data_IF_435807494127
#
_entry.id   IF_435807494127
#
_cell.length_a   1.000
_cell.length_b   1.000
_cell.length_c   1.000
_cell.angle_alpha   90.00
_cell.angle_beta   90.00
_cell.angle_gamma   90.00
#
_symmetry.space_group_name_H-M   'P 1'
#
loop_
_entity.id
_entity.type
_entity.pdbx_description
1 polymer ?
#
# COMPACT_ATOMS: atom_id res chain seq x y z
N UNK A 1 20.52 -6.10 4.70
CA UNK A 1 21.75 -6.67 4.39
C UNK A 1 21.44 -6.95 3.02
N UNK A 2 20.63 -7.62 1.74
CA UNK A 2 20.47 -8.07 0.60
C UNK A 2 21.86 -6.75 0.25
N UNK A 3 21.61 -5.52 -0.10
CA UNK A 3 22.36 -4.50 -0.38
C UNK A 3 23.79 -4.76 -0.34
N UNK A 4 24.04 -4.47 0.95
CA UNK A 4 25.03 -4.70 1.52
C UNK A 4 26.17 -5.86 1.16
N UNK A 5 25.28 -7.06 1.06
CA UNK A 5 26.14 -7.96 -0.03
C UNK A 5 26.31 -8.28 -1.30
N UNK A 6 25.17 -7.34 -1.61
CA UNK A 6 25.37 -7.23 -3.37
C UNK A 6 26.68 -6.11 -3.66
N UNK A 7 27.26 -4.95 -2.68
CA UNK A 7 27.96 -3.94 -2.61
C UNK A 7 29.38 -5.18 -2.59
N UNK A 8 29.72 -5.86 -1.35
CA UNK A 8 30.52 -6.52 -1.20
C UNK A 8 30.91 -7.59 -2.67
N UNK A 9 29.52 -8.07 -3.15
CA UNK A 9 29.82 -9.01 -4.36
C UNK A 9 30.36 -8.20 -5.39
N UNK A 10 29.97 -6.85 -5.85
CA UNK A 10 30.21 -6.28 -6.92
C UNK A 10 32.05 -5.99 -6.83
N UNK A 11 32.52 -5.42 -5.29
CA UNK A 11 33.42 -5.03 -5.06
C UNK A 11 34.51 -6.31 -5.34
N UNK A 12 34.13 -7.19 -5.47
CA UNK A 12 35.04 -9.01 -5.25
C UNK A 12 34.72 -8.95 -6.76
N UNK A 13 33.34 -9.07 -7.28
CA UNK A 13 33.68 -9.38 -8.67
C UNK A 13 34.32 -8.65 -10.07
N UNK A 14 33.95 -7.01 -9.83
CA UNK A 14 34.64 -6.20 -10.59
C UNK A 14 36.14 -6.34 -10.79
N UNK A 15 37.07 -6.05 -9.83
CA UNK A 15 38.46 -6.83 -10.35
C UNK A 15 38.87 -7.83 -11.05
N UNK A 16 38.04 -8.98 -10.69
CA UNK A 16 37.99 -10.04 -11.52
C UNK A 16 37.39 -10.17 -12.83
N UNK A 17 36.31 -9.59 -13.23
CA UNK A 17 35.71 -9.58 -14.15
C UNK A 17 36.43 -8.89 -14.87
N UNK A 18 36.84 -7.42 -14.24
CA UNK A 18 37.40 -6.73 -15.45
C UNK A 18 39.03 -7.03 -15.61
N UNK A 19 39.75 -8.42 -14.97
CA UNK A 19 41.19 -8.48 -14.71
C UNK A 19 42.04 -7.30 -14.66
N UNK A 20 41.56 -6.31 -13.70
CA UNK A 20 42.36 -5.28 -13.20
C UNK A 20 42.27 -5.11 -11.71
N UNK A 21 43.18 -4.05 -11.38
CA UNK A 21 43.16 -3.75 -9.38
C UNK A 21 41.77 -2.82 -9.66
N UNK A 22 41.07 -3.09 -8.44
CA UNK A 22 39.88 -2.36 -7.74
C UNK A 22 40.72 -0.62 -7.65
N UNK A 23 40.18 0.12 -8.67
CA UNK A 23 40.28 1.45 -8.30
C UNK A 23 40.77 2.05 -7.10
N UNK A 24 40.15 1.68 -6.07
CA UNK A 24 40.34 2.31 -4.70
C UNK A 24 39.77 1.75 -3.88
N UNK A 25 40.87 0.75 -2.81
CA UNK A 25 40.39 0.24 -1.78
C UNK A 25 40.13 1.20 -0.82
N UNK A 26 40.45 2.42 -0.58
CA UNK A 26 40.38 3.51 0.26
C UNK A 26 38.48 4.16 0.17
N UNK A 27 38.20 4.45 -1.25
CA UNK A 27 36.97 4.78 -1.97
C UNK A 27 35.67 3.38 -1.55
N UNK A 28 36.43 2.41 -1.71
CA UNK A 28 35.42 1.44 -1.28
C UNK A 28 35.07 0.90 0.25
N UNK A 29 36.20 1.36 1.27
CA UNK A 29 35.94 1.11 2.43
C UNK A 29 34.89 2.55 2.91
N UNK A 30 35.41 3.85 2.79
CA UNK A 30 34.33 4.73 2.74
C UNK A 30 32.85 4.95 2.26
N UNK A 31 32.93 4.25 1.08
CA UNK A 31 31.72 3.51 0.50
C UNK A 31 30.78 2.60 1.90
N UNK A 32 31.28 1.80 2.31
CA UNK A 32 30.57 0.76 3.21
C UNK A 32 30.71 1.89 4.44
N UNK A 33 31.64 2.79 5.22
CA UNK A 33 30.70 2.81 6.21
C UNK A 33 29.90 4.15 5.99
N UNK A 34 29.96 4.90 5.37
CA UNK A 34 28.94 5.82 4.30
C UNK A 34 27.57 5.23 4.20
N UNK A 35 27.53 4.00 3.82
CA UNK A 35 26.54 3.66 3.15
C UNK A 35 25.83 2.75 5.02
N UNK A 36 26.59 2.53 5.71
CA UNK A 36 26.41 1.86 7.03
C UNK A 36 25.89 2.72 7.82
N UNK A 37 26.40 3.65 8.30
CA UNK A 37 26.05 4.54 8.50
C UNK A 37 24.69 5.72 8.14
N UNK A 38 24.75 6.06 7.60
CA UNK A 38 23.44 6.22 6.64
C UNK A 38 22.29 4.85 6.70
N UNK A 39 22.05 3.86 6.46
CA UNK A 39 20.97 3.05 6.69
C UNK A 39 21.25 3.28 7.96
N UNK A 40 21.96 3.00 8.79
CA UNK A 40 21.44 3.03 10.82
C UNK A 40 21.11 3.85 11.31
N UNK A 41 21.14 5.44 10.77
CA UNK A 41 20.38 6.77 10.74
C UNK A 41 18.89 6.55 10.18
N UNK A 42 19.07 5.95 9.15
CA UNK A 42 17.20 5.66 8.71
C UNK A 42 16.75 4.85 8.84
N UNK A 43 17.37 3.63 9.81
CA UNK A 43 16.15 2.87 10.05
C UNK A 43 16.23 3.04 11.64
N UNK A 44 17.17 3.87 12.07
CA UNK A 44 16.45 4.59 13.54
C UNK A 44 15.82 5.45 14.06
N UNK A 45 15.49 6.79 12.69
CA UNK A 45 14.63 7.32 12.61
C UNK A 45 12.77 6.83 12.22
N UNK A 46 12.78 5.44 11.55
CA UNK A 46 11.67 4.96 11.07
C UNK A 46 11.15 4.23 12.66
N UNK A 47 12.25 3.54 13.05
CA UNK A 47 11.53 2.86 14.64
C UNK A 47 10.92 3.95 15.84
N UNK A 48 12.11 5.03 15.74
CA UNK A 48 11.82 6.19 17.08
C UNK A 48 10.55 6.61 16.26
N UNK A 49 10.05 7.17 14.98
CA UNK A 49 8.68 7.29 14.29
C UNK A 49 7.73 6.83 14.62
N UNK A 50 7.84 5.40 14.32
CA UNK A 50 7.03 4.52 14.55
C UNK A 50 6.13 4.15 15.89
N UNK A 51 7.39 4.24 16.93
CA UNK A 51 6.95 4.13 18.55
C UNK A 51 6.13 5.42 18.75
N UNK A 52 7.04 6.62 18.54
CA UNK A 52 6.04 7.50 18.84
C UNK A 52 4.74 8.19 18.38
N UNK A 53 5.17 7.85 17.14
CA UNK A 53 3.43 8.33 16.26
C UNK A 53 2.56 6.75 17.01
N UNK A 54 2.94 5.70 16.48
CA UNK A 54 2.25 4.59 17.41
C UNK A 54 1.83 4.97 18.97
N UNK A 55 2.28 5.22 20.12
CA UNK A 55 2.51 5.74 21.04
C UNK A 55 1.37 6.83 21.24
N UNK A 56 1.81 7.88 20.76
CA UNK A 56 0.98 9.15 20.28
C UNK A 56 -0.78 9.06 20.16
N UNK A 57 -0.73 7.58 19.29
CA UNK A 57 -2.09 7.53 18.22
C UNK A 57 -3.19 6.68 19.78
N UNK A 58 -2.50 6.03 20.27
CA UNK A 58 -3.05 5.06 21.16
C UNK A 58 -2.78 5.87 22.73
N UNK A 59 -2.59 6.82 23.25
CA UNK A 59 -2.37 7.70 24.44
C UNK A 59 -3.85 8.39 24.74
N UNK A 60 -4.10 7.84 25.95
CA UNK A 60 -5.48 8.05 26.61
C UNK A 60 -4.74 8.53 27.95
N UNK A 61 -5.27 9.72 28.47
CA UNK A 61 -5.39 9.75 29.85
C UNK A 61 -5.92 9.54 30.83
N UNK A 62 -5.65 9.82 32.03
CA UNK A 62 -6.76 8.77 33.44
C UNK A 62 -8.42 9.25 32.67
N UNK A 63 -8.48 10.03 32.33
CA UNK A 63 -10.43 9.68 32.24
C UNK A 63 -10.42 9.51 30.69
N UNK A 64 -9.65 8.55 30.25
CA UNK A 64 -10.03 8.06 29.06
C UNK A 64 -10.08 8.49 27.81
N UNK A 65 -9.81 9.79 27.90
CA UNK A 65 -9.66 10.46 26.63
C UNK A 65 -8.53 10.59 25.83
N UNK A 66 -8.47 11.16 24.45
CA UNK A 66 -7.33 11.36 23.64
C UNK A 66 -6.31 12.66 24.38
N UNK A 67 -5.17 11.70 24.81
CA UNK A 67 -4.22 12.84 25.31
C UNK A 67 -3.72 13.67 24.09
N UNK A 68 -3.82 12.95 22.66
CA UNK A 68 -3.15 13.55 21.31
C UNK A 68 -4.30 14.18 20.62
N UNK A 69 -5.58 15.12 21.00
CA UNK A 69 -6.68 14.70 20.08
C UNK A 69 -6.09 15.38 18.65
N UNK A 70 -5.80 16.45 18.68
CA UNK A 70 -5.67 16.71 17.06
C UNK A 70 -4.10 15.97 16.62
N UNK A 71 -4.69 15.44 15.36
CA UNK A 71 -4.13 14.24 14.38
C UNK A 71 -2.83 15.40 14.07
N UNK A 72 -2.72 16.30 14.10
CA UNK A 72 -1.55 17.67 13.74
C UNK A 72 -0.75 17.59 14.67
N UNK A 73 -0.68 17.01 16.10
CA UNK A 73 0.24 16.71 17.13
C UNK A 73 1.28 15.73 16.87
N UNK A 74 0.20 14.48 16.47
CA UNK A 74 1.48 13.09 16.13
C UNK A 74 2.33 13.41 14.79
N UNK A 75 2.08 14.31 13.93
CA UNK A 75 2.33 14.96 12.57
C UNK A 75 3.69 15.56 13.15
N UNK A 76 3.48 16.76 13.67
CA UNK A 76 4.52 17.88 13.97
C UNK A 76 5.67 17.04 15.01
N UNK A 77 5.26 15.79 15.89
CA UNK A 77 6.26 15.26 16.47
C UNK A 77 7.39 14.61 15.93
N UNK A 78 6.84 13.69 14.68
CA UNK A 78 7.80 12.77 14.03
C UNK A 78 8.96 13.76 12.77
N UNK A 79 8.30 14.97 12.36
CA UNK A 79 9.18 15.50 11.53
C UNK A 79 10.49 15.97 11.91
N UNK A 80 10.98 15.62 12.71
CA UNK A 80 12.62 15.66 13.38
C UNK A 80 13.25 14.77 12.74
N UNK A 81 12.13 13.12 12.65
CA UNK A 81 12.80 11.77 11.98
C UNK A 81 12.80 11.78 10.64
N UNK A 82 12.15 12.44 10.12
CA UNK A 82 12.14 12.69 8.41
C UNK A 82 13.45 13.68 7.99
N UNK A 83 14.02 14.24 8.66
CA UNK A 83 15.45 15.11 8.68
C UNK A 83 16.34 14.02 8.78
N UNK A 84 16.40 13.31 9.92
CA UNK A 84 17.46 12.23 9.60
C UNK A 84 17.12 11.17 8.82
N UNK A 85 16.22 10.81 8.12
CA UNK A 85 15.86 9.65 7.39
C UNK A 85 16.32 10.64 6.02
N UNK A 86 15.88 11.79 5.88
CA UNK A 86 16.60 12.25 4.65
C UNK A 86 18.54 12.22 4.54
N UNK A 87 19.23 12.76 5.82
CA UNK A 87 20.55 12.51 5.86
C UNK A 87 20.87 11.56 5.58
N UNK A 88 20.41 10.18 6.46
CA UNK A 88 20.50 8.60 6.03
C UNK A 88 20.84 8.47 4.61
N UNK A 89 19.42 8.94 4.26
CA UNK A 89 19.25 8.06 2.80
C UNK A 89 20.14 8.53 2.02
N UNK A 90 20.83 10.06 1.89
CA UNK A 90 21.26 10.96 0.92
C UNK A 90 23.13 10.23 1.59
N UNK A 91 23.24 9.84 2.72
CA UNK A 91 24.58 9.27 2.82
C UNK A 91 24.32 7.81 2.26
N UNK A 92 23.60 7.25 2.16
CA UNK A 92 23.33 5.85 1.67
C UNK A 92 23.48 6.27 0.09
N UNK A 93 22.61 7.46 -0.38
CA UNK A 93 22.73 6.72 -2.01
C UNK A 93 24.24 7.55 -2.26
N UNK A 94 24.70 8.59 -1.77
CA UNK A 94 26.05 9.14 -1.89
C UNK A 94 26.84 8.25 -1.98
N UNK A 95 26.92 6.90 -1.01
CA UNK A 95 27.97 5.93 -0.85
C UNK A 95 27.80 5.25 -2.18
N UNK A 96 26.63 5.09 -2.50
CA UNK A 96 25.84 3.86 -3.93
C UNK A 96 26.66 4.63 -5.16
N UNK A 97 26.64 5.72 -5.22
CA UNK A 97 27.55 6.92 -6.24
C UNK A 97 28.97 6.35 -6.19
N UNK A 98 29.22 6.55 -5.24
CA UNK A 98 30.92 6.61 -4.52
C UNK A 98 31.28 4.85 -5.01
N UNK A 99 30.76 4.39 -5.01
CA UNK A 99 30.86 2.74 -5.43
C UNK A 99 30.49 2.56 -7.15
N UNK A 100 29.55 3.24 -7.45
CA UNK A 100 29.63 3.15 -8.99
C UNK A 100 30.64 4.34 -9.47
N UNK A 101 31.26 4.80 -9.33
CA UNK A 101 32.51 5.20 -9.57
C UNK A 101 33.84 4.90 -9.59
N UNK A 102 33.83 3.57 -8.25
CA UNK A 102 34.79 3.17 -7.95
C UNK A 102 35.38 2.14 -9.09
N UNK A 103 33.81 1.31 -9.25
CA UNK A 103 33.51 0.39 -10.30
C UNK A 103 33.61 0.68 -11.47
N UNK A 104 33.03 1.40 -12.18
CA UNK A 104 33.32 2.88 -13.64
C UNK A 104 34.97 2.89 -13.74
N UNK A 105 35.79 3.60 -12.90
CA UNK A 105 37.11 3.38 -12.75
C UNK A 105 37.86 2.17 -12.99
N UNK A 106 37.30 1.30 -12.40
CA UNK A 106 38.33 -0.21 -12.40
C UNK A 106 38.07 -0.45 -13.70
N UNK A 107 36.46 -0.46 -14.25
CA UNK A 107 36.30 -0.89 -15.63
C UNK A 107 37.12 -0.05 -17.01
N UNK A 108 37.43 1.24 -16.51
CA UNK A 108 38.40 1.49 -17.32
C UNK A 108 40.06 1.42 -17.43
N UNK A 109 40.59 0.78 -16.60
CA UNK A 109 41.69 0.54 -16.78
C UNK A 109 41.39 -1.00 -16.69
N UNK A 110 40.78 -1.92 -17.13
CA UNK A 110 40.69 -2.95 -17.81
C UNK A 110 41.64 -2.91 -19.35
N UNK A 111 41.97 -4.21 -19.59
CA UNK A 111 43.22 -4.18 -20.42
C UNK A 111 42.38 -4.26 -21.80
N UNK A 112 43.10 -4.29 -22.97
CA UNK A 112 42.06 -4.18 -24.25
C UNK A 112 41.86 -5.63 -24.34
N UNK A 113 41.95 -6.52 -24.21
CA UNK A 113 42.32 -8.35 -24.56
C UNK A 113 41.64 -8.91 -23.09
N UNK A 114 40.81 -9.68 -22.46
CA UNK A 114 40.91 -10.17 -21.41
C UNK A 114 41.53 -11.95 -21.90
N UNK A 115 42.07 -12.18 -20.72
CA UNK A 115 42.74 -13.78 -20.70
C UNK A 115 41.55 -14.34 -20.92
N UNK A 116 40.86 -15.71 -21.24
CA UNK A 116 39.85 -16.06 -21.33
C UNK A 116 40.55 -17.51 -20.50
N UNK A 117 40.67 -17.23 -18.93
CA UNK A 117 40.84 -19.03 -18.73
C UNK A 117 39.53 -20.25 -19.00
N UNK A 118 40.28 -21.06 -19.75
CA UNK A 118 39.41 -22.09 -19.98
C UNK A 118 39.46 -23.31 -18.47
N UNK A 119 37.89 -23.41 -18.04
CA UNK A 119 37.77 -23.82 -16.90
C UNK A 119 36.66 -25.02 -17.45
N UNK A 120 37.28 -26.26 -17.65
CA UNK A 120 37.05 -27.37 -18.31
C UNK A 120 36.26 -27.94 -16.51
N UNK A 121 34.96 -28.15 -16.31
CA UNK A 121 34.30 -28.77 -15.82
C UNK A 121 33.97 -30.29 -15.90
N UNK A 122 34.39 -30.95 -15.39
CA UNK A 122 33.54 -32.32 -15.36
C UNK A 122 31.93 -32.68 -15.88
N UNK A 123 32.26 -33.30 -16.68
CA UNK A 123 31.25 -34.13 -17.84
C UNK A 123 30.32 -34.21 -16.76
N UNK A 124 28.89 -33.83 -17.10
CA UNK A 124 27.91 -34.16 -16.21
C UNK A 124 27.92 -35.71 -16.00
N UNK A 125 27.51 -36.73 -15.18
CA UNK A 125 27.38 -37.86 -14.93
C UNK A 125 25.83 -38.15 -15.31
N UNK A 126 25.64 -39.13 -16.29
CA UNK A 126 24.07 -39.42 -16.31
C UNK A 126 23.21 -39.69 -15.41
N UNK A 127 24.17 -40.47 -14.12
CA UNK A 127 23.55 -41.03 -12.87
C UNK A 127 24.13 -40.48 -11.90
N UNK A 128 23.45 -39.30 -11.10
CA UNK A 128 24.16 -39.04 -9.64
C UNK A 128 24.95 -40.12 -9.01
N UNK A 129 26.34 -39.66 -8.61
CA UNK A 129 26.52 -40.76 -7.51
C UNK A 129 25.54 -40.93 -6.04
N UNK A 130 25.20 -42.16 -5.89
CA UNK A 130 24.54 -42.65 -5.09
C UNK A 130 25.00 -41.44 -3.62
N UNK A 131 24.04 -40.71 -2.97
CA UNK A 131 24.67 -40.13 -1.44
C UNK A 131 24.16 -41.22 -0.72
N UNK A 132 25.83 -41.91 -0.61
CA UNK A 132 25.59 -42.59 0.99
C UNK A 132 25.36 -41.58 2.05
N UNK A 133 24.45 -41.35 3.02
CA UNK A 133 24.98 -40.41 4.55
C UNK A 133 26.13 -40.72 4.64
N UNK A 134 27.00 -39.53 4.47
CA UNK A 134 28.38 -40.27 5.25
C UNK A 134 27.94 -39.70 6.49
N UNK A 135 28.82 -39.95 7.20
CA UNK A 135 28.89 -39.79 8.99
C UNK A 135 29.22 -38.33 9.08
N UNK A 136 28.49 -37.90 10.49
CA UNK A 136 28.63 -36.87 11.15
C UNK A 136 30.28 -36.86 10.99
N UNK A 137 30.44 -35.48 11.11
CA UNK A 137 31.91 -34.59 10.91
C UNK A 137 32.38 -34.62 12.14
N UNK A 138 31.57 -34.87 13.48
CA UNK A 138 32.36 -34.97 14.84
C UNK A 138 32.59 -36.28 15.19
N UNK A 139 33.69 -35.86 15.08
CA UNK A 139 34.42 -37.56 15.78
C UNK A 139 34.95 -37.00 17.53
N UNK A 140 34.62 -38.45 17.68
CA UNK A 140 34.79 -38.64 19.80
C UNK A 140 33.43 -38.72 20.16
N UNK A 141 33.36 -38.87 21.29
CA UNK A 141 32.92 -39.03 22.27
C UNK A 141 31.35 -38.06 22.60
N UNK A 142 30.82 -37.75 21.51
CA UNK A 142 29.36 -36.78 22.04
C UNK A 142 28.51 -37.50 21.89
N UNK A 143 27.05 -36.96 22.48
CA UNK A 143 25.89 -37.17 22.68
C UNK A 143 25.17 -38.11 20.95
N UNK A 144 24.45 -38.53 20.94
CA UNK A 144 24.32 -39.07 19.20
C UNK A 144 23.31 -38.06 18.66
N UNK A 145 22.71 -37.46 19.24
CA UNK A 145 21.92 -36.16 18.74
C UNK A 145 22.21 -35.35 18.32
N UNK A 146 23.75 -34.99 18.81
CA UNK A 146 24.60 -33.58 18.47
C UNK A 146 25.75 -34.26 17.14
N UNK A 147 25.68 -35.58 17.09
CA UNK A 147 25.75 -36.25 15.38
C UNK A 147 24.88 -35.90 14.57
N UNK A 148 23.35 -36.64 14.82
CA UNK A 148 22.44 -36.33 13.91
C UNK A 148 22.07 -34.77 13.51
N UNK A 149 22.45 -34.37 14.70
CA UNK A 149 22.03 -32.68 14.08
C UNK A 149 23.51 -31.88 13.59
N UNK A 150 24.48 -32.32 13.60
CA UNK A 150 25.26 -32.04 12.67
C UNK A 150 25.20 -32.73 11.25
N UNK A 151 24.92 -33.99 11.01
CA UNK A 151 24.43 -34.36 9.91
C UNK A 151 23.28 -33.69 8.90
N UNK A 152 22.26 -32.94 9.81
CA UNK A 152 20.93 -32.65 9.04
C UNK A 152 21.64 -31.18 8.66
N UNK A 153 22.53 -30.83 9.22
CA UNK A 153 23.15 -29.13 9.09
C UNK A 153 23.84 -29.00 7.87
N UNK A 154 24.51 -30.43 7.64
CA UNK A 154 25.07 -30.31 6.26
C UNK A 154 24.30 -30.02 4.81
N UNK A 155 23.04 -30.27 5.34
CA UNK A 155 22.13 -29.72 4.40
C UNK A 155 22.09 -30.72 3.39
N UNK A 156 22.70 -31.47 3.12
CA UNK A 156 22.71 -33.09 2.34
C UNK A 156 21.78 -33.41 1.34
N UNK A 157 20.56 -33.64 2.47
CA UNK A 157 19.36 -33.57 1.67
C UNK A 157 18.40 -32.65 0.89
N UNK A 158 19.04 -31.63 0.77
CA UNK A 158 18.94 -29.76 -0.20
C UNK A 158 19.47 -30.55 -1.30
N UNK A 159 20.67 -30.37 -1.43
CA UNK A 159 21.34 -30.70 -2.74
C UNK A 159 20.37 -32.17 -3.53
N UNK A 160 19.75 -32.72 -2.87
CA UNK A 160 18.95 -33.38 -3.78
C UNK A 160 18.05 -33.29 -4.62
N UNK A 161 16.98 -32.01 -3.79
CA UNK A 161 16.46 -31.51 -4.84
C UNK A 161 16.97 -29.98 -5.56
N UNK A 162 18.14 -29.22 -5.08
CA UNK A 162 18.48 -28.64 -6.13
C UNK A 162 18.67 -29.02 -7.33
N UNK A 163 19.11 -30.54 -7.66
CA UNK A 163 19.39 -31.05 -8.62
C UNK A 163 18.28 -30.77 -9.63
N UNK A 164 17.12 -31.02 -9.13
CA UNK A 164 15.63 -31.28 -9.88
C UNK A 164 14.67 -29.76 -10.30
N UNK A 165 15.95 -28.66 -10.77
CA UNK A 165 14.81 -27.58 -11.12
C UNK A 165 13.30 -27.27 -11.46
N UNK A 166 13.29 -28.54 -12.60
CA UNK A 166 12.13 -28.82 -13.16
C UNK A 166 11.03 -29.14 -11.71
N UNK A 167 11.02 -30.08 -11.18
CA UNK A 167 10.59 -31.08 -9.98
C UNK A 167 9.84 -29.84 -9.18
N UNK A 168 11.39 -28.88 -8.69
CA UNK A 168 11.07 -28.25 -7.58
C UNK A 168 10.30 -27.54 -7.70
N UNK A 169 10.33 -26.40 -8.96
CA UNK A 169 9.54 -25.42 -9.61
C UNK A 169 8.26 -25.95 -9.85
N UNK A 170 7.83 -26.97 -10.01
CA UNK A 170 6.77 -27.46 -10.22
C UNK A 170 5.90 -27.38 -8.67
N UNK A 171 6.46 -28.45 -7.80
CA UNK A 171 6.29 -28.80 -6.53
C UNK A 171 5.80 -27.03 -5.85
N UNK A 172 6.70 -26.13 -6.13
CA UNK A 172 6.66 -24.77 -5.68
C UNK A 172 5.09 -24.34 -6.18
N UNK A 173 5.31 -24.11 -7.73
CA UNK A 173 3.51 -23.07 -8.04
C UNK A 173 2.53 -24.40 -7.23
N UNK A 174 2.31 -25.66 -7.65
CA UNK A 174 1.27 -26.37 -6.72
C UNK A 174 1.21 -25.49 -5.48
N UNK A 175 2.39 -25.65 -4.74
CA UNK A 175 2.13 -24.77 -3.06
C UNK A 175 1.71 -23.73 -3.21
N UNK A 176 2.07 -22.62 -4.12
CA UNK A 176 1.53 -21.77 -3.89
C UNK A 176 -0.21 -21.38 -4.51
N UNK A 177 -0.01 -22.14 -5.22
CA UNK A 177 -1.58 -22.11 -6.38
C UNK A 177 -2.44 -22.68 -5.10
N UNK A 178 -2.33 -23.60 -4.38
CA UNK A 178 -3.29 -24.57 -3.40
C UNK A 178 -2.97 -23.58 -2.35
N UNK A 179 -1.86 -22.88 -1.93
CA UNK A 179 -2.26 -21.91 -0.94
C UNK A 179 -3.36 -20.13 -1.13
N UNK A 180 -2.85 -20.13 -2.14
CA UNK A 180 -3.86 -18.89 -2.89
C UNK A 180 -5.64 -19.52 -2.87
N UNK A 181 -5.63 -20.52 -3.69
CA UNK A 181 -6.78 -21.21 -3.75
C UNK A 181 -7.49 -21.22 -2.56
N UNK A 182 -6.81 -21.91 -1.22
CA UNK A 182 -7.70 -21.68 -0.26
C UNK A 182 -7.70 -20.19 0.74
N UNK A 183 -6.93 -19.51 0.31
CA UNK A 183 -7.21 -18.31 0.90
C UNK A 183 -8.48 -17.58 0.01
N UNK A 184 -8.43 -17.81 -1.44
CA UNK A 184 -9.33 -16.93 -2.18
C UNK A 184 -10.25 -17.46 -2.50
N UNK A 185 -11.11 -18.81 -3.09
CA UNK A 185 -12.12 -19.92 -2.99
C UNK A 185 -13.47 -18.93 -1.43
N UNK A 186 -12.86 -19.59 -0.22
CA UNK A 186 -13.50 -19.48 0.61
C UNK A 186 -14.42 -17.63 0.93
N UNK A 187 -13.54 -16.55 0.28
CA UNK A 187 -14.01 -15.32 0.37
C UNK A 187 -15.31 -14.90 -0.49
N UNK A 188 -15.01 -15.33 -2.10
CA UNK A 188 -16.25 -15.43 -3.09
C UNK A 188 -17.64 -16.93 -2.71
N UNK A 189 -17.18 -17.66 -2.17
CA UNK A 189 -18.26 -18.75 -2.25
C UNK A 189 -19.06 -18.56 -0.79
N UNK A 190 -18.33 -17.86 0.22
CA UNK A 190 -19.43 -18.01 1.46
C UNK A 190 -19.73 -16.87 1.75
N UNK A 191 -21.23 -16.22 1.43
CA UNK A 191 -21.93 -14.84 0.85
C UNK A 191 -21.96 -14.09 2.80
N UNK A 192 -21.77 -15.16 3.59
CA UNK A 192 -21.79 -15.07 5.21
C UNK A 192 -20.65 -14.01 5.86
N UNK A 193 -19.60 -14.38 5.03
CA UNK A 193 -18.40 -13.79 4.95
C UNK A 193 -18.49 -12.18 4.70
N UNK A 194 -19.04 -11.85 3.80
CA UNK A 194 -19.66 -10.41 3.32
C UNK A 194 -20.95 -9.90 3.87
N UNK A 195 -21.11 -9.62 5.20
CA UNK A 195 -22.10 -9.11 5.47
C UNK A 195 -23.02 -7.85 5.16
N UNK A 196 -24.00 -7.90 3.87
CA UNK A 196 -24.01 -6.80 3.34
C UNK A 196 -24.84 -5.79 4.45
N UNK A 197 -24.95 -4.47 4.25
CA UNK A 197 -25.30 -3.51 5.16
C UNK A 197 -26.71 -2.60 4.35
N UNK A 198 -27.74 -3.35 5.10
CA UNK A 198 -29.03 -2.62 4.43
C UNK A 198 -28.88 -1.11 3.91
N UNK A 199 -28.61 -0.43 4.64
CA UNK A 199 -28.54 1.15 4.94
C UNK A 199 -27.02 1.66 3.40
N UNK A 200 -26.48 0.56 3.06
CA UNK A 200 -25.33 1.15 2.44
C UNK A 200 -25.89 1.05 0.96
N UNK A 201 -25.55 2.07 0.14
CA UNK A 201 -26.23 2.52 -0.85
C UNK A 201 -25.16 2.49 -2.39
N UNK A 202 -25.19 2.16 -3.41
CA UNK A 202 -24.21 2.32 -4.58
C UNK A 202 -23.98 4.64 -4.26
N UNK A 203 -22.59 4.51 -4.99
CA UNK A 203 -22.37 5.41 -5.01
C UNK A 203 -23.16 6.39 -5.74
N UNK A 204 -23.22 7.96 -5.51
CA UNK A 204 -23.90 8.40 -7.07
C UNK A 204 -23.20 8.97 -7.92
N UNK A 205 -23.69 9.45 -9.03
CA UNK A 205 -22.44 9.67 -10.14
C UNK A 205 -21.59 10.39 -10.22
N UNK A 206 -21.68 11.72 -9.24
CA UNK A 206 -21.04 12.86 -8.50
C UNK A 206 -20.36 12.18 -7.72
N UNK A 207 -20.30 11.85 -6.51
CA UNK A 207 -20.17 11.00 -5.44
C UNK A 207 -18.78 9.92 -6.67
N UNK A 208 -19.24 9.00 -7.22
CA UNK A 208 -18.51 8.17 -7.88
C UNK A 208 -16.99 8.86 -9.25
N UNK A 209 -17.71 10.01 -9.31
CA UNK A 209 -16.63 10.73 -10.15
C UNK A 209 -15.76 11.53 -8.87
N UNK A 210 -16.02 11.90 -7.85
CA UNK A 210 -15.13 12.35 -6.70
C UNK A 210 -14.21 11.39 -6.07
N UNK A 211 -14.43 9.97 -6.30
CA UNK A 211 -14.03 8.98 -6.06
C UNK A 211 -13.06 8.16 -6.84
N UNK A 212 -12.86 8.88 -8.04
CA UNK A 212 -11.96 8.43 -8.92
C UNK A 212 -11.02 9.52 -8.97
N UNK A 213 -11.09 10.86 -8.61
CA UNK A 213 -10.74 12.00 -8.41
C UNK A 213 -9.41 11.49 -7.21
N UNK A 214 -10.42 11.14 -5.73
CA UNK A 214 -9.15 10.79 -4.87
C UNK A 214 -8.64 9.98 -5.11
N UNK A 215 -8.68 8.64 -5.94
CA UNK A 215 -7.52 7.60 -6.79
C UNK A 215 -6.44 8.57 -7.75
N UNK A 216 -7.22 8.73 -8.01
CA UNK A 216 -6.27 9.84 -9.19
C UNK A 216 -5.13 10.89 -8.70
N UNK A 217 -5.62 11.22 -7.79
CA UNK A 217 -4.88 11.97 -6.60
C UNK A 217 -3.71 11.71 -5.69
N UNK A 218 -4.02 10.08 -5.66
CA UNK A 218 -3.62 9.31 -5.01
C UNK A 218 -3.75 9.62 -3.32
N UNK A 219 -4.79 9.81 -2.94
CA UNK A 219 -4.89 10.40 -1.30
C UNK A 219 -5.17 9.34 -0.36
N UNK A 220 -5.04 8.12 -1.08
CA UNK A 220 -4.99 6.55 -0.54
C UNK A 220 -3.36 6.40 0.31
N UNK A 221 -2.77 7.27 -0.38
CA UNK A 221 -0.93 6.87 -0.01
C UNK A 221 -0.87 7.72 1.74
N UNK A 222 -1.99 8.53 1.73
CA UNK A 222 -1.82 9.27 2.85
C UNK A 222 -2.76 8.94 4.41
N UNK A 223 -4.33 8.47 3.28
CA UNK A 223 -4.96 8.40 4.41
C UNK A 223 -5.77 6.85 3.88
N UNK A 224 -6.31 6.60 5.37
CA UNK A 224 -6.52 5.37 5.21
C UNK A 224 -8.44 5.70 5.02
N UNK A 225 -9.53 4.56 4.92
CA UNK A 225 -10.47 4.25 4.79
C UNK A 225 -10.91 3.24 5.84
N UNK A 226 -10.29 2.96 6.57
CA UNK A 226 -10.83 1.92 7.36
C UNK A 226 -10.10 1.97 9.05
N UNK A 227 -11.14 1.98 10.09
CA UNK A 227 -11.37 2.43 11.35
C UNK A 227 -11.13 1.21 12.12
N UNK A 228 -10.03 0.55 12.45
CA UNK A 228 -9.74 -0.46 13.39
C UNK A 228 -10.58 -0.56 14.78
N UNK A 229 -10.85 -2.09 15.04
CA UNK A 229 -11.51 -2.18 16.47
C UNK A 229 -10.80 -2.18 17.36
N UNK A 230 -10.14 -0.92 17.90
CA UNK A 230 -9.24 -0.78 19.03
C UNK A 230 -10.07 1.19 19.12
N UNK A 231 -9.88 0.35 20.89
CA UNK A 231 -10.89 1.95 21.76
C UNK A 231 -10.07 3.34 20.94
N UNK A 232 -9.03 3.25 20.76
CA UNK A 232 -8.53 4.86 20.91
C UNK A 232 -8.61 5.47 19.28
N UNK A 233 -8.64 4.35 18.56
CA UNK A 233 -9.50 5.16 16.85
C UNK A 233 -11.00 4.75 17.36
N UNK A 234 -12.04 4.29 18.04
CA UNK A 234 -13.12 4.36 18.08
C UNK A 234 -13.58 5.36 18.64
N UNK A 235 -12.60 6.26 19.64
CA UNK A 235 -12.35 7.52 19.88
C UNK A 235 -12.53 8.66 19.21
N UNK A 236 -11.16 8.27 18.30
CA UNK A 236 -11.08 9.24 17.56
C UNK A 236 -11.77 9.47 16.50
N UNK A 237 -12.34 8.69 15.56
CA UNK A 237 -12.40 8.94 14.24
C UNK A 237 -14.55 8.00 14.44
N UNK A 238 -14.56 7.40 15.79
CA UNK A 238 -16.21 6.87 15.26
C UNK A 238 -16.27 5.87 15.00
N UNK A 239 -16.94 4.79 14.99
CA UNK A 239 -17.71 3.32 15.15
C UNK A 239 -16.29 2.64 13.93
N UNK A 240 -16.06 1.60 14.36
CA UNK A 240 -14.75 0.73 13.14
C UNK A 240 -15.70 0.37 12.40
N UNK A 241 -14.73 0.17 11.20
CA UNK A 241 -15.39 -0.16 9.84
C UNK A 241 -15.95 -1.61 9.58
N UNK A 242 -17.07 -1.71 9.04
CA UNK A 242 -17.68 -2.97 8.65
C UNK A 242 -17.24 -3.39 7.36
N UNK A 243 -16.90 -4.56 6.78
CA UNK A 243 -16.84 -5.28 5.70
C UNK A 243 -18.02 -5.14 4.68
N UNK A 244 -19.57 -4.87 4.95
CA UNK A 244 -20.68 -4.05 4.89
C UNK A 244 -20.51 -2.75 3.86
N UNK A 245 -19.33 -1.93 4.45
CA UNK A 245 -19.86 -0.62 3.80
C UNK A 245 -18.75 -0.17 2.65
N UNK A 246 -17.75 -1.70 2.41
CA UNK A 246 -16.57 -1.36 0.77
C UNK A 246 -17.59 -2.22 -0.29
N UNK A 247 -18.43 -2.80 0.05
CA UNK A 247 -19.37 -3.83 -1.09
C UNK A 247 -19.37 -3.34 -2.42
N UNK A 248 -19.55 -1.96 -2.76
CA UNK A 248 -19.20 -1.10 -4.12
C UNK A 248 -18.05 -0.85 -4.14
N UNK A 249 -17.12 -0.70 -3.52
CA UNK A 249 -15.72 -0.36 -3.61
C UNK A 249 -14.94 -0.60 -4.57
N UNK A 250 -14.70 -0.44 -6.19
CA UNK A 250 -13.82 -1.35 -7.05
C UNK A 250 -12.84 -0.55 -7.49
N UNK A 251 -11.68 -0.47 -6.85
CA UNK A 251 -11.29 -0.92 -6.19
C UNK A 251 -11.40 -0.54 -4.57
N UNK A 252 -11.02 -1.08 -3.47
CA UNK A 252 -11.13 -0.89 -2.36
C UNK A 252 -10.28 0.32 -1.76
N UNK A 253 -10.46 1.20 -0.65
CA UNK A 253 -9.59 2.74 -0.21
C UNK A 253 -9.57 2.63 1.44
N UNK A 254 -9.52 1.41 1.71
CA UNK A 254 -8.83 1.03 3.21
C UNK A 254 -7.49 1.72 3.65
N UNK A 255 -6.83 1.60 2.91
CA UNK A 255 -5.33 2.34 3.12
C UNK A 255 -4.37 1.39 3.67
N UNK A 256 -2.92 2.16 3.53
CA UNK A 256 -1.95 1.08 3.86
C UNK A 256 -0.87 1.92 4.69
N UNK A 257 -1.59 3.06 5.13
CA UNK A 257 -0.72 4.04 5.67
C UNK A 257 -1.06 5.58 6.17
N UNK A 258 -1.42 5.91 7.28
CA UNK A 258 -1.59 6.80 7.64
C UNK A 258 -0.58 8.30 7.85
N UNK A 259 -0.83 8.73 6.93
CA UNK A 259 0.10 10.42 7.02
C UNK A 259 -0.81 11.74 7.05
N UNK A 260 -1.56 11.17 6.64
CA UNK A 260 -2.96 12.53 7.39
C UNK A 260 -3.84 10.91 7.92
N UNK A 261 -4.79 11.83 8.92
CA UNK A 261 -5.82 11.35 9.71
C UNK A 261 -7.18 9.93 8.39
N UNK A 262 -7.41 8.91 9.01
CA UNK A 262 -8.40 8.29 8.31
C UNK A 262 -9.74 9.04 8.00
N UNK A 263 -10.35 8.75 7.21
CA UNK A 263 -11.44 9.44 6.27
C UNK A 263 -12.62 8.65 6.49
N UNK A 264 -12.72 7.40 6.88
CA UNK A 264 -13.91 6.44 6.68
C UNK A 264 -15.41 7.06 7.32
N UNK A 265 -14.79 8.19 8.27
CA UNK A 265 -16.19 9.16 9.01
C UNK A 265 -16.52 10.38 8.74
N UNK A 266 -15.37 11.09 8.10
CA UNK A 266 -15.43 12.48 7.53
C UNK A 266 -16.36 13.26 7.10
N UNK A 267 -17.94 12.26 7.01
CA UNK A 267 -18.95 12.62 6.17
C UNK A 267 -19.78 13.63 7.12
N UNK A 268 -20.21 15.09 6.70
CA UNK A 268 -20.29 15.95 7.43
C UNK A 268 -19.76 15.78 8.85
N UNK A 269 -18.25 15.83 8.60
CA UNK A 269 -17.31 16.44 10.32
C UNK A 269 -16.42 17.69 9.33
N UNK A 270 -16.99 17.88 8.39
CA UNK A 270 -16.05 19.60 7.93
C UNK A 270 -17.29 20.01 6.54
N UNK A 271 -17.39 21.44 6.86
CA UNK A 271 -18.01 22.41 5.91
C UNK A 271 -17.48 22.13 4.79
N UNK A 272 -17.99 23.07 3.72
CA UNK A 272 -17.57 23.13 1.92
C UNK A 272 -16.71 24.30 2.26
N UNK A 273 -16.82 25.28 2.96
CA UNK A 273 -15.38 25.96 3.37
C UNK A 273 -14.05 25.41 3.94
N UNK A 274 -14.53 24.76 5.07
CA UNK A 274 -13.14 24.21 5.21
C UNK A 274 -12.49 23.23 3.94
N UNK A 275 -13.17 22.20 3.79
CA UNK A 275 -12.65 21.56 1.96
C UNK A 275 -12.37 22.71 1.06
N UNK A 276 -12.48 23.74 0.68
CA UNK A 276 -12.10 24.56 -0.44
C UNK A 276 -10.56 25.01 -0.03
N UNK A 277 -10.59 25.55 1.47
CA UNK A 277 -9.77 26.27 2.41
C UNK A 277 -8.25 25.05 2.19
N UNK A 278 -8.90 23.72 2.65
CA UNK A 278 -7.92 22.51 2.48
C UNK A 278 -7.44 22.06 1.36
N UNK A 279 -7.94 21.86 0.37
CA UNK A 279 -7.66 21.57 -0.78
C UNK A 279 -6.36 22.63 -1.24
N UNK A 280 -7.03 23.95 -1.29
CA UNK A 280 -6.10 25.51 -1.50
C UNK A 280 -4.72 25.46 -0.73
N UNK A 281 -4.78 25.44 0.59
CA UNK A 281 -3.59 25.33 0.92
C UNK A 281 -4.20 24.85 2.16
N UNK A 282 -3.76 23.08 2.38
CA UNK A 282 -3.96 22.40 3.42
C UNK A 282 -2.99 23.72 4.92
N UNK A 283 -2.22 24.22 4.83
CA UNK A 283 -1.52 24.87 6.05
C UNK A 283 -2.59 25.87 6.65
N UNK A 284 -3.21 26.31 5.73
CA UNK A 284 -4.01 27.76 5.84
C UNK A 284 -4.93 26.85 7.62
N UNK A 285 -6.04 26.12 6.56
CA UNK A 285 -7.00 25.36 7.76
C UNK A 285 -6.60 24.06 8.75
N UNK A 286 -5.13 24.01 8.63
CA UNK A 286 -4.49 23.18 9.96
C UNK A 286 -2.59 23.57 9.64
N UNK A 287 -2.65 24.32 10.13
CA UNK A 287 -1.17 25.10 10.38
C UNK A 287 0.09 23.44 10.89
N UNK A 288 1.09 23.39 10.41
CA UNK A 288 2.30 22.43 10.37
C UNK A 288 1.68 21.13 9.46
N UNK A 289 0.68 20.90 8.54
CA UNK A 289 0.10 20.52 7.67
C UNK A 289 1.27 19.86 6.65
N UNK A 290 1.41 18.40 6.58
CA UNK A 290 2.62 18.18 5.21
C UNK A 290 1.86 17.52 3.99
N UNK A 291 0.55 17.47 4.36
CA UNK A 291 -0.32 17.25 2.72
C UNK A 291 -0.18 18.38 2.10
N UNK A 292 -0.18 17.59 0.32
CA UNK A 292 0.16 18.85 -0.39
C UNK A 292 -0.55 19.53 -0.92
N UNK A 293 -0.70 20.65 -1.36
CA UNK A 293 -1.51 21.53 -2.07
C UNK A 293 -2.20 20.85 -3.39
N UNK A 294 -3.48 21.03 -3.74
CA UNK A 294 -4.21 20.61 -4.99
C UNK A 294 -5.19 21.96 -5.38
N UNK A 295 -4.61 23.03 -5.27
CA UNK A 295 -5.20 24.16 -6.56
C UNK A 295 -6.00 23.86 -7.35
N UNK A 296 -5.60 23.06 -8.26
CA UNK A 296 -6.06 22.59 -9.60
C UNK A 296 -7.13 22.11 -9.23
N UNK A 297 -8.17 21.78 -8.09
CA UNK A 297 -9.33 20.84 -8.25
C UNK A 297 -10.17 21.97 -8.19
N UNK A 298 -9.86 23.10 -7.96
CA UNK A 298 -10.81 24.49 -8.38
C UNK A 298 -10.56 24.97 -9.53
N UNK A 299 -9.91 24.45 -10.32
CA UNK A 299 -9.44 25.21 -11.57
C UNK A 299 -10.07 24.32 -12.39
N UNK A 300 -9.70 22.64 -12.68
CA UNK A 300 -9.83 21.83 -13.50
C UNK A 300 -11.38 21.74 -13.62
N UNK A 301 -11.72 21.23 -15.38
CA UNK A 301 -13.34 21.01 -15.72
C UNK A 301 -13.52 19.35 -14.62
N UNK A 302 -15.00 18.69 -14.44
CA UNK A 302 -15.41 18.12 -13.97
C UNK A 302 -15.65 16.62 -15.60
N UNK A 303 -15.08 15.98 -15.67
CA UNK A 303 -15.38 14.78 -16.67
C UNK A 303 -16.65 14.54 -16.12
N UNK A 304 -17.72 14.54 -16.70
CA UNK A 304 -19.27 13.85 -16.52
C UNK A 304 -18.95 12.85 -17.98
N UNK A 305 -18.14 13.47 -19.03
CA UNK A 305 -19.21 12.60 -20.19
C UNK A 305 -18.73 11.21 -20.16
N UNK A 306 -17.42 10.79 -19.01
CA UNK A 306 -17.13 9.58 -18.63
C UNK A 306 -18.45 8.86 -17.98
N UNK A 307 -19.29 9.32 -17.26
CA UNK A 307 -19.84 8.63 -16.40
C UNK A 307 -20.56 7.90 -16.71
N UNK A 308 -21.54 7.67 -17.73
CA UNK A 308 -22.24 6.89 -18.34
C UNK A 308 -21.31 4.96 -18.51
N UNK A 309 -20.26 5.35 -18.56
CA UNK A 309 -19.06 4.52 -19.02
C UNK A 309 -18.89 3.26 -17.66
N UNK A 310 -18.39 4.35 -16.54
CA UNK A 310 -18.11 4.19 -15.83
C UNK A 310 -19.14 3.42 -15.27
N UNK A 311 -20.43 3.84 -15.21
CA UNK A 311 -21.73 3.46 -14.53
C UNK A 311 -21.72 1.91 -14.68
N UNK A 312 -21.98 1.67 -16.16
CA UNK A 312 -21.98 0.56 -17.19
C UNK A 312 -20.86 -0.27 -16.41
N UNK A 313 -19.75 0.05 -16.75
CA UNK A 313 -18.66 -1.05 -15.64
C UNK A 313 -18.59 -1.52 -14.27
N UNK A 314 -19.05 -0.35 -13.72
CA UNK A 314 -19.43 -0.73 -12.27
C UNK A 314 -21.06 -1.82 -11.99
N UNK A 315 -21.78 -1.59 -12.81
CA UNK A 315 -22.99 -2.74 -13.07
C UNK A 315 -22.58 -3.85 -13.29
N UNK A 316 -21.29 -4.32 -14.50
CA UNK A 316 -20.42 -5.53 -14.73
C UNK A 316 -20.04 -6.25 -13.40
N UNK A 317 -19.61 -5.33 -12.45
CA UNK A 317 -18.57 -5.85 -11.20
C UNK A 317 -20.13 -5.83 -10.04
N UNK A 318 -21.24 -6.13 -10.17
CA UNK A 318 -22.06 -6.28 -9.30
C UNK A 318 -22.72 -5.12 -8.62
N UNK A 319 -22.61 -4.13 -9.14
CA UNK A 319 -23.28 -2.42 -8.35
C UNK A 319 -24.52 -2.40 -8.27
N UNK A 320 -25.95 -2.43 -7.60
CA UNK A 320 -26.85 -2.44 -8.55
C UNK A 320 -27.51 -1.16 -9.02
N UNK A 321 -26.98 -0.93 -9.80
CA UNK A 321 -27.57 0.60 -10.83
C UNK A 321 -28.61 0.17 -11.20
N UNK A 322 -29.70 0.95 -11.80
CA UNK A 322 -30.62 1.35 -12.45
C UNK A 322 -30.27 1.29 -13.70
N UNK A 323 -31.27 0.81 -14.58
CA UNK A 323 -31.07 1.39 -16.01
C UNK A 323 -31.07 3.07 -16.61
N UNK A 324 -32.00 3.08 -15.54
CA UNK A 324 -32.45 4.49 -15.72
C UNK A 324 -31.54 5.61 -14.92
N UNK A 325 -31.11 5.13 -13.86
CA UNK A 325 -29.87 5.95 -13.47
C UNK A 325 -28.35 5.83 -14.06
N UNK A 326 -28.27 5.12 -15.07
CA UNK A 326 -27.23 4.85 -16.29
C UNK A 326 -27.70 5.75 -16.73
N UNK A 327 -28.95 5.76 -17.56
CA UNK A 327 -29.31 6.82 -18.83
C UNK A 327 -29.32 8.17 -18.06
N UNK A 328 -29.94 8.51 -16.86
CA UNK A 328 -29.72 10.52 -16.40
C UNK A 328 -28.61 10.36 -15.58
N UNK A 329 -27.41 9.69 -15.35
CA UNK A 329 -26.43 9.98 -14.47
C UNK A 329 -25.37 11.23 -14.44
N UNK A 330 -25.61 11.70 -15.98
CA UNK A 330 -25.02 13.09 -16.19
C UNK A 330 -25.82 14.37 -15.45
N UNK A 331 -27.61 14.10 -15.72
CA UNK A 331 -27.78 15.18 -15.12
C UNK A 331 -28.29 14.88 -13.64
N UNK A 332 -28.22 14.28 -13.08
CA UNK A 332 -27.93 13.68 -11.71
C UNK A 332 -26.91 13.77 -11.02
N UNK A 333 -25.72 14.11 -11.86
CA UNK A 333 -24.24 14.50 -11.38
C UNK A 333 -24.37 16.23 -11.07
N UNK A 334 -24.93 16.89 -12.01
CA UNK A 334 -25.19 17.82 -12.34
C UNK A 334 -25.78 19.16 -11.61
N UNK A 335 -27.20 17.73 -11.50
CA UNK A 335 -28.24 18.65 -9.96
C UNK A 335 -26.91 18.70 -8.03
N UNK A 336 -26.49 17.30 -8.04
CA UNK A 336 -26.01 17.15 -7.05
C UNK A 336 -24.73 18.57 -7.25
N UNK A 337 -23.98 18.56 -8.36
CA UNK A 337 -23.00 19.40 -8.00
C UNK A 337 -23.88 20.76 -8.22
N UNK A 338 -24.64 21.00 -8.57
CA UNK A 338 -25.46 22.46 -8.01
C UNK A 338 -25.28 22.50 -6.87
N UNK A 339 -26.21 21.39 -6.05
CA UNK A 339 -26.55 21.51 -5.12
C UNK A 339 -25.54 22.19 -3.58
N UNK A 340 -24.35 20.99 -4.05
CA UNK A 340 -22.80 21.48 -3.66
C UNK A 340 -22.19 22.65 -3.87
N UNK A 341 -22.10 23.28 -4.85
CA UNK A 341 -21.65 24.48 -5.66
C UNK A 341 -22.39 25.30 -4.33
N UNK A 342 -23.52 25.62 -4.69
CA UNK A 342 -24.79 26.34 -3.48
C UNK A 342 -24.01 26.52 -2.22
N UNK A 343 -23.73 25.20 -1.80
CA UNK A 343 -23.44 25.39 -0.27
C UNK A 343 -21.62 26.02 0.15
N UNK A 344 -20.56 25.84 -1.08
CA UNK A 344 -19.30 26.35 -1.17
C UNK A 344 -19.89 27.83 -1.39
N UNK A 345 -20.45 28.24 -2.29
CA UNK A 345 -21.16 29.76 -2.23
C UNK A 345 -21.92 30.40 -0.78
N UNK A 346 -22.40 29.78 -0.48
CA UNK A 346 -23.14 30.25 0.74
C UNK A 346 -22.17 30.45 2.22
N UNK A 347 -20.94 29.31 2.12
CA UNK A 347 -20.00 29.25 3.06
C UNK A 347 -18.59 30.41 2.76
N UNK A 348 -18.22 30.33 1.35
CA UNK A 348 -17.00 31.09 0.75
C UNK A 348 -17.35 32.21 -0.05
N UNK A 349 -18.36 32.66 -0.22
CA UNK A 349 -18.72 33.71 -1.34
C UNK A 349 -18.50 33.03 -3.08
N UNK A 350 -17.61 32.23 -2.59
CA UNK A 350 -16.77 31.69 -4.63
C UNK A 350 -17.81 31.06 -5.16
N UNK A 351 -18.48 31.70 -6.65
CA UNK A 351 -19.31 30.88 -7.30
C UNK A 351 -18.16 29.92 -8.82
N UNK A 352 -19.38 29.49 -9.60
CA UNK A 352 -18.94 28.85 -10.62
C UNK A 352 -18.00 27.54 -10.58
N UNK A 353 -18.16 27.19 -9.16
CA UNK A 353 -17.53 25.79 -9.11
C UNK A 353 -18.76 24.42 -9.13
N UNK A 354 -19.78 24.70 -9.58
CA UNK A 354 -20.60 23.39 -10.10
C UNK A 354 -20.05 22.07 -11.37
N UNK A 355 -18.83 22.90 -12.15
CA UNK A 355 -18.03 22.36 -13.06
C UNK A 355 -16.79 21.75 -12.95
N UNK A 356 -16.46 22.10 -11.28
CA UNK A 356 -15.14 22.05 -11.04
C UNK A 356 -15.28 20.23 -10.30
N UNK A 357 -13.65 19.94 -10.34
CA UNK A 357 -13.51 18.42 -9.48
C UNK A 357 -13.27 18.32 -8.27
N UNK A 358 -13.34 19.56 -7.35
CA UNK A 358 -13.31 19.99 -6.28
C UNK A 358 -15.03 19.44 -5.53
N UNK A 359 -15.82 19.80 -6.29
CA UNK A 359 -17.63 19.53 -5.86
C UNK A 359 -17.43 17.85 -5.81
N UNK A 360 -16.85 17.34 -6.96
CA UNK A 360 -17.02 15.81 -6.74
C UNK A 360 -16.55 15.20 -5.93
N UNK A 361 -15.18 15.77 -5.27
CA UNK A 361 -14.53 15.40 -4.26
C UNK A 361 -14.36 15.57 -3.06
N UNK A 362 -15.51 16.66 -2.72
CA UNK A 362 -16.47 17.14 -1.76
C UNK A 362 -17.20 16.22 -1.36
N UNK A 363 -18.22 16.01 -2.67
CA UNK A 363 -19.23 14.42 -1.90
C UNK A 363 -19.21 13.78 -2.18
N UNK A 364 -17.98 12.97 -2.63
CA UNK A 364 -17.33 11.90 -2.20
C UNK A 364 -17.11 11.75 -0.38
N UNK A 365 -16.07 12.70 -0.18
CA UNK A 365 -15.82 12.70 1.04
C UNK A 365 -16.79 12.78 1.66
N UNK A 366 -18.05 13.79 1.80
CA UNK A 366 -19.21 13.99 2.77
C UNK A 366 -20.30 12.99 2.63
N UNK A 367 -19.82 11.96 1.48
CA UNK A 367 -20.64 10.67 1.69
C UNK A 367 -20.07 9.57 2.92
N UNK A 368 -18.75 9.78 3.05
CA UNK A 368 -17.81 8.54 3.76
C UNK A 368 -18.66 8.47 4.81
N UNK A 369 -18.93 7.08 5.42
CA UNK A 369 -19.33 6.57 6.98
C UNK A 369 -20.97 6.91 7.38
N UNK A 370 -21.16 7.76 6.63
CA UNK A 370 -22.95 7.89 6.90
C UNK A 370 -23.98 7.29 6.32
N UNK A 371 -23.81 6.25 5.25
CA UNK A 371 -24.86 4.89 5.33
C UNK A 371 -24.73 4.02 7.04
N UNK A 372 -23.86 3.62 7.50
CA UNK A 372 -23.81 3.18 8.54
C UNK A 372 -25.01 3.85 9.64
N UNK A 373 -25.06 5.05 9.66
CA UNK A 373 -25.93 5.57 10.83
C UNK A 373 -27.55 5.95 10.03
N UNK A 374 -27.39 5.91 8.53
CA UNK A 374 -28.39 6.50 8.02
C UNK A 374 -29.40 4.79 8.36
N UNK A 375 -30.81 4.99 8.69
CA UNK A 375 -32.04 4.16 8.69
C UNK A 375 -32.22 3.36 7.54
N UNK A 376 -32.14 2.09 7.57
CA UNK A 376 -32.39 1.20 6.51
C UNK A 376 -34.27 1.63 6.03
N UNK A 377 -33.88 1.82 4.30
CA UNK A 377 -34.74 1.95 3.19
C UNK A 377 -36.03 0.83 3.71
N UNK A 378 -37.51 1.66 3.55
CA UNK A 378 -38.61 1.03 3.94
C UNK A 378 -38.68 -0.22 2.95
N UNK A 379 -38.66 -1.29 3.73
CA UNK A 379 -39.61 -2.67 3.11
C UNK A 379 -39.89 -2.69 1.83
N UNK A 380 -39.56 -2.64 0.64
CA UNK A 380 -40.35 -2.96 -0.77
C UNK A 380 -40.95 -3.91 -0.13
N UNK A 381 -42.33 -4.15 -0.02
CA UNK A 381 -43.20 -5.29 0.12
C UNK A 381 -43.14 -6.20 -0.69
N UNK A 382 -43.14 -7.97 -0.39
CA UNK A 382 -43.12 -8.69 -1.12
C UNK A 382 -42.96 -8.52 -2.86
N UNK A 383 -41.80 -8.92 -3.46
CA UNK A 383 -42.35 -9.08 -5.07
C UNK A 383 -43.27 -10.16 -5.10
N UNK A 384 -44.39 -9.57 -5.93
CA UNK A 384 -45.34 -10.67 -5.82
C UNK A 384 -44.82 -11.49 -7.19
N UNK A 385 -44.36 -12.85 -6.68
CA UNK A 385 -44.22 -14.03 -7.20
C UNK A 385 -45.21 -14.59 -7.90
N UNK A 386 -44.88 -14.22 -9.20
CA UNK A 386 -45.96 -14.71 -10.44
C UNK A 386 -45.94 -16.42 -10.59
N UNK A 387 -46.64 -16.93 -10.09
CA UNK A 387 -46.34 -18.60 -9.93
C UNK A 387 -46.88 -18.53 -11.40
N UNK A 388 -45.91 -19.47 -12.21
CA UNK A 388 -46.19 -19.65 -13.83
C UNK A 388 -47.09 -20.87 -13.39
N UNK A 389 -48.44 -21.27 -13.42
CA UNK A 389 -49.11 -22.08 -13.61
C UNK A 389 -48.58 -22.75 -15.00
N UNK A 390 -47.92 -24.08 -14.21
CA UNK A 390 -47.48 -25.49 -15.75
C UNK A 390 -48.80 -25.71 -16.14
N UNK A 391 -49.04 -25.70 -17.48
CA UNK A 391 -50.03 -26.39 -18.11
C UNK A 391 -49.78 -27.25 -19.32
N UNK A 392 -49.71 -28.32 -18.68
CA UNK A 392 -49.21 -29.80 -19.17
C UNK A 392 -48.17 -30.56 -20.09
#
# INVERSE_FOLDING_TARGET
WNGFITFGMIYWLAPRLFQTKLFSQKLAESHFWLATVGILLYVLSMYVAAITEGGMLRGLDESGQLKYAAFIETVTAVIPMYWIRVIGGAMFLTGGLMMAYNVARTWMARPAAYDEPVYEAPALAARPPVSTPAPSRIHGHVVEWARQADALAEMRWHRRWERLPVRFTVYTLLAVVVASLFEIIPTFVIQSNVPTIASVKPYTPLELAGRDIYIAEGCYNCHSQMIRPILAETIRYGEYSKAGEFVYDHPFQWGSRRLGPDLARIGGYRGADWHILHFQDPRQASPGSIMPRYPWLLENKLDLASLPRKMRVMTQFGVPYSEEEVANCVAMAERQANEISALIKEATEITGMEDREVVALIAYLDRLGRDLTAPPPAAEGPATTMATEGTK
#
